data_IF_310943584835
#
_entry.id   IF_310943584835
#
_cell.length_a   1.000
_cell.length_b   1.000
_cell.length_c   1.000
_cell.angle_alpha   90.00
_cell.angle_beta   90.00
_cell.angle_gamma   90.00
#
_symmetry.space_group_name_H-M   'P 1'
#
loop_
_entity.id
_entity.type
_entity.pdbx_description
1 polymer ?
#
# COMPACT_ATOMS: atom_id res chain seq x y z
N UNK A 1 -7.13 17.08 10.07
CA UNK A 1 -6.27 16.87 9.68
C UNK A 1 -5.05 17.30 11.32
N UNK A 2 -4.46 16.58 12.17
CA UNK A 2 -4.15 16.97 13.01
C UNK A 2 -2.45 17.24 12.64
N UNK A 3 -2.11 18.52 13.11
CA UNK A 3 -0.88 18.93 12.57
C UNK A 3 -0.02 18.19 13.25
N UNK A 4 0.71 18.00 12.63
CA UNK A 4 2.43 17.63 12.60
C UNK A 4 2.14 15.76 11.60
N UNK A 5 1.16 15.76 11.25
CA UNK A 5 0.34 14.15 10.67
C UNK A 5 1.66 13.97 9.64
N UNK A 6 2.17 12.77 8.97
CA UNK A 6 2.63 12.65 7.60
C UNK A 6 1.60 12.53 6.75
N UNK A 7 1.62 12.71 5.74
CA UNK A 7 0.82 12.72 4.36
C UNK A 7 1.40 12.02 3.06
N UNK A 8 1.04 11.56 2.66
CA UNK A 8 1.14 11.30 1.11
C UNK A 8 0.34 12.61 0.41
N UNK A 9 1.68 12.65 -0.76
CA UNK A 9 1.72 13.83 -1.81
C UNK A 9 2.02 13.17 -3.12
N UNK A 10 1.64 14.20 -4.29
CA UNK A 10 2.03 13.35 -5.65
C UNK A 10 3.61 13.61 -5.80
N UNK A 11 4.09 12.21 -6.72
CA UNK A 11 5.33 12.57 -6.77
C UNK A 11 5.44 12.17 -8.02
N UNK A 12 6.49 12.55 -9.63
CA UNK A 12 6.58 12.08 -10.86
C UNK A 12 6.72 11.16 -11.25
N UNK A 13 7.99 10.49 -10.17
CA UNK A 13 7.96 8.91 -10.92
C UNK A 13 7.67 7.69 -9.14
N UNK A 14 7.46 8.51 -8.45
CA UNK A 14 6.82 7.36 -7.30
C UNK A 14 5.46 7.60 -7.43
N UNK A 15 5.11 7.82 -8.34
CA UNK A 15 3.12 8.43 -8.08
C UNK A 15 3.06 8.88 -6.70
N UNK A 16 3.30 8.61 -5.36
CA UNK A 16 3.64 9.19 -3.86
C UNK A 16 4.91 8.97 -3.20
N UNK A 17 5.08 10.24 -2.40
CA UNK A 17 6.01 10.71 -1.71
C UNK A 17 5.49 11.07 -0.18
N UNK A 18 6.29 11.04 0.96
CA UNK A 18 5.72 11.54 2.11
C UNK A 18 6.47 12.95 1.85
N UNK A 19 5.03 13.90 2.87
CA UNK A 19 6.05 15.22 3.40
C UNK A 19 5.32 15.32 4.69
N UNK A 20 5.11 16.56 4.79
CA UNK A 20 4.35 17.31 5.98
C UNK A 20 3.52 18.97 5.47
N UNK A 21 2.60 19.07 5.93
CA UNK A 21 1.68 19.95 5.43
C UNK A 21 2.37 21.35 6.36
N UNK A 22 2.71 22.02 5.63
CA UNK A 22 3.82 23.48 6.52
C UNK A 22 2.41 24.91 6.13
N UNK A 23 1.96 24.86 5.33
CA UNK A 23 0.91 25.60 4.74
C UNK A 23 -0.41 25.51 4.18
N UNK A 24 -1.99 25.75 4.70
CA UNK A 24 -3.05 25.04 4.14
C UNK A 24 -3.61 26.87 3.35
N UNK A 25 -3.95 27.15 1.81
CA UNK A 25 -4.34 27.57 1.37
C UNK A 25 -5.79 27.17 0.88
N UNK A 26 -6.51 28.32 0.32
CA UNK A 26 -7.88 28.00 -0.42
C UNK A 26 -8.13 26.36 -1.48
N UNK A 27 -6.97 26.09 -1.65
CA UNK A 27 -7.41 24.57 -3.02
C UNK A 27 -6.44 23.96 -2.86
N UNK A 28 -5.29 24.55 -2.08
CA UNK A 28 -3.94 24.41 -2.15
C UNK A 28 -3.16 23.87 -1.18
N UNK A 29 -2.73 22.72 -0.58
CA UNK A 29 -1.56 22.47 0.59
C UNK A 29 -0.08 22.84 0.42
N UNK A 30 0.85 23.19 0.56
CA UNK A 30 2.28 23.41 0.81
C UNK A 30 2.61 22.53 1.33
N UNK A 31 3.59 21.27 0.30
CA UNK A 31 3.73 20.29 0.98
C UNK A 31 5.36 20.75 1.49
N UNK A 32 5.91 20.02 2.44
CA UNK A 32 7.58 19.73 2.49
C UNK A 32 7.54 18.38 2.75
N UNK A 33 8.77 17.66 1.42
CA UNK A 33 8.71 16.08 1.59
C UNK A 33 9.85 15.78 2.86
N UNK A 34 9.71 14.70 2.92
CA UNK A 34 10.32 14.37 3.79
C UNK A 34 11.87 13.75 3.92
N UNK A 35 12.05 13.58 2.35
CA UNK A 35 13.06 13.11 2.13
C UNK A 35 14.58 14.68 1.31
N UNK A 36 13.29 15.78 1.17
CA UNK A 36 14.14 16.59 0.33
C UNK A 36 13.73 17.56 1.79
N UNK A 37 14.15 18.31 3.03
CA UNK A 37 13.91 19.21 3.69
C UNK A 37 14.53 20.44 3.35
N UNK A 38 13.59 21.26 3.43
CA UNK A 38 13.85 23.16 3.03
C UNK A 38 13.52 23.23 1.46
N UNK A 39 12.80 21.99 0.67
CA UNK A 39 12.14 22.03 -0.17
C UNK A 39 10.50 22.28 -0.34
N UNK A 40 9.83 23.09 -0.60
CA UNK A 40 8.30 23.08 -0.96
C UNK A 40 7.77 23.11 -2.13
N UNK A 41 6.57 22.10 -2.30
CA UNK A 41 5.41 22.53 -3.43
C UNK A 41 4.42 22.71 -3.20
N UNK A 42 3.45 23.16 -4.20
CA UNK A 42 2.17 23.16 -3.95
C UNK A 42 0.92 21.73 -4.48
N UNK A 43 0.39 21.58 -4.10
CA UNK A 43 -0.59 20.39 -3.97
C UNK A 43 -1.86 20.58 -3.76
N UNK A 44 -2.69 20.00 -4.70
CA UNK A 44 -4.09 19.73 -4.59
C UNK A 44 -4.64 19.40 -3.40
N UNK A 45 -5.55 19.66 -2.70
CA UNK A 45 -5.97 19.35 -1.57
C UNK A 45 -6.81 17.60 -1.88
N UNK A 46 -6.96 17.50 -3.21
CA UNK A 46 -7.82 16.04 -3.60
C UNK A 46 -6.43 15.20 -4.52
N UNK A 47 -5.06 15.85 -4.32
CA UNK A 47 -4.12 14.93 -4.58
C UNK A 47 -3.22 14.24 -3.39
N UNK A 48 -3.80 15.36 -2.07
CA UNK A 48 -3.11 14.90 -0.96
C UNK A 48 -3.67 13.66 -0.01
N UNK A 49 -3.28 12.79 0.47
CA UNK A 49 -3.66 11.83 1.52
C UNK A 49 -3.32 10.94 2.41
N UNK A 50 -3.76 11.03 3.71
CA UNK A 50 -3.28 10.56 4.86
C UNK A 50 -2.32 9.71 5.11
N UNK A 51 -1.34 9.51 5.75
CA UNK A 51 -0.87 8.62 5.45
C UNK A 51 -0.57 7.86 7.16
N UNK A 52 -0.26 6.15 7.48
CA UNK A 52 0.05 5.84 8.37
C UNK A 52 0.89 5.87 9.18
N UNK A 53 1.11 5.98 10.50
CA UNK A 53 1.90 6.27 11.50
C UNK A 53 3.19 5.32 11.65
N UNK A 54 3.00 3.40 10.73
CA UNK A 54 4.16 3.32 10.61
C UNK A 54 3.93 2.67 9.37
N UNK A 55 4.69 3.52 8.30
CA UNK A 55 4.80 3.34 6.55
C UNK A 55 5.91 2.33 6.51
N UNK A 56 6.39 1.27 7.57
CA UNK A 56 6.88 -0.05 6.95
C UNK A 56 5.71 -0.96 7.08
N UNK A 57 5.17 -0.85 8.01
CA UNK A 57 3.60 -1.91 8.19
C UNK A 57 3.22 -2.32 6.97
N UNK A 58 2.88 -3.76 6.98
CA UNK A 58 2.10 -4.06 5.68
C UNK A 58 0.45 -4.76 6.61
N UNK A 59 -0.03 -4.80 5.60
CA UNK A 59 -0.70 -5.92 6.06
C UNK A 59 -1.47 -6.68 4.69
N UNK A 60 -1.89 -8.15 4.75
CA UNK A 60 -2.46 -8.96 4.52
C UNK A 60 -3.91 -8.72 3.11
N UNK A 61 -4.88 -7.90 4.14
CA UNK A 61 -5.85 -7.17 3.46
C UNK A 61 -5.60 -5.73 3.25
N UNK A 62 -5.70 -5.08 2.47
CA UNK A 62 -6.04 -3.51 2.43
C UNK A 62 -7.10 -2.68 3.15
N UNK A 63 -8.08 -3.80 3.44
CA UNK A 63 -9.54 -3.74 4.36
C UNK A 63 -9.13 -2.93 5.98
N UNK A 64 -7.42 -3.68 6.37
CA UNK A 64 -7.11 -3.89 7.48
C UNK A 64 -6.18 -2.57 8.07
N UNK A 65 -6.29 -1.09 6.98
CA UNK A 65 -5.14 -0.35 6.82
C UNK A 65 -6.36 0.91 7.69
N UNK A 66 -5.60 1.43 8.62
CA UNK A 66 -6.56 2.68 9.33
C UNK A 66 -7.03 3.78 7.90
N UNK A 67 -5.96 4.24 7.44
CA UNK A 67 -6.52 4.64 6.06
C UNK A 67 -6.76 4.15 4.90
N UNK A 68 -7.24 3.64 4.27
CA UNK A 68 -7.62 3.16 3.07
C UNK A 68 -7.38 3.85 1.62
N UNK A 69 -6.26 4.57 1.52
CA UNK A 69 -6.66 5.28 -0.07
C UNK A 69 -5.86 4.76 -0.82
N UNK A 70 -5.56 5.26 -2.46
CA UNK A 70 -4.77 5.16 -3.10
C UNK A 70 -3.48 5.45 -3.06
N UNK A 71 -2.75 6.27 -1.99
CA UNK A 71 -1.21 6.64 -1.46
C UNK A 71 -1.26 5.31 -0.34
N UNK A 72 -1.85 4.74 0.33
CA UNK A 72 -1.42 3.78 1.40
C UNK A 72 -1.46 2.22 0.57
N UNK A 73 -2.41 2.47 0.01
CA UNK A 73 -2.54 1.17 -0.90
C UNK A 73 -1.20 0.79 -1.47
N UNK A 74 -0.89 1.67 -2.69
CA UNK A 74 0.32 1.56 -3.20
C UNK A 74 1.53 1.42 -2.46
N UNK A 75 1.52 2.47 -1.27
CA UNK A 75 2.78 1.67 -0.54
C UNK A 75 2.56 0.31 0.25
N UNK A 76 1.46 -0.17 0.61
CA UNK A 76 1.10 -1.51 1.37
C UNK A 76 1.66 -2.64 0.07
N UNK A 77 1.63 -2.04 -1.36
CA UNK A 77 1.93 -3.14 -1.84
C UNK A 77 3.61 -3.04 -2.43
N UNK A 78 3.79 -1.80 -2.46
CA UNK A 78 5.33 -1.71 -2.37
C UNK A 78 6.30 -2.75 -1.49
N UNK A 79 5.90 -2.13 -0.24
CA UNK A 79 6.61 -3.32 1.10
C UNK A 79 6.28 -4.59 1.27
N UNK A 80 5.28 -4.69 0.10
CA UNK A 80 5.10 -6.08 -0.13
C UNK A 80 5.83 -6.59 -0.80
N UNK A 81 5.86 -6.33 -2.03
CA UNK A 81 6.57 -6.75 -3.30
C UNK A 81 7.92 -6.37 -2.81
N UNK A 82 8.64 -5.61 -1.72
CA UNK A 82 9.69 -5.91 -1.41
C UNK A 82 10.55 -7.28 -0.53
N UNK A 83 9.44 -7.98 -0.21
CA UNK A 83 9.57 -9.09 0.73
C UNK A 83 9.01 -10.23 0.14
N UNK A 84 9.30 -10.12 -1.23
CA UNK A 84 8.59 -11.01 -2.03
C UNK A 84 6.93 -11.85 -2.07
N UNK A 85 6.25 -11.00 -1.43
CA UNK A 85 4.71 -11.07 -0.85
C UNK A 85 3.78 -9.92 -2.30
N UNK A 86 3.54 -11.31 -3.71
CA UNK A 86 3.02 -10.85 -4.81
C UNK A 86 1.64 -10.61 -4.53
N UNK A 87 0.84 -11.18 -3.62
CA UNK A 87 -0.29 -11.16 -3.80
C UNK A 87 -1.35 -10.39 -2.80
N UNK A 88 -1.84 -9.05 -2.80
CA UNK A 88 -2.15 -8.32 -1.33
C UNK A 88 -3.97 -8.75 -1.58
N UNK A 89 -4.82 -8.68 -0.63
CA UNK A 89 -6.02 -8.64 -0.81
C UNK A 89 -6.81 -7.36 -0.47
N UNK A 90 -7.89 -6.87 -1.05
CA UNK A 90 -8.91 -5.83 -1.01
C UNK A 90 -10.09 -6.31 -0.67
N UNK A 91 -10.74 -6.78 0.10
CA UNK A 91 -11.78 -7.64 0.22
C UNK A 91 -12.24 -8.65 -0.59
N UNK A 92 -12.22 -8.87 -0.92
CA UNK A 92 -12.86 -10.18 -1.95
C UNK A 92 -12.00 -10.12 -3.56
N UNK A 93 -11.13 -8.89 -3.60
CA UNK A 93 -10.81 -8.54 -5.02
C UNK A 93 -9.41 -8.73 -4.71
N UNK A 94 -8.15 -9.51 -5.31
CA UNK A 94 -6.85 -9.96 -5.53
C UNK A 94 -6.10 -9.48 -5.98
N UNK A 95 -5.38 -8.62 -5.66
CA UNK A 95 -4.40 -7.64 -6.20
C UNK A 95 -3.11 -8.65 -6.80
N UNK A 96 -2.56 -9.03 -7.76
CA UNK A 96 -1.13 -10.07 -7.97
C UNK A 96 -0.21 -9.00 -8.83
N UNK A 97 0.86 -9.09 -8.36
CA UNK A 97 1.53 -8.02 -9.01
C UNK A 97 2.56 -9.03 -10.08
N UNK A 98 3.42 -9.08 -10.83
CA UNK A 98 4.19 -10.08 -11.08
C UNK A 98 6.04 -9.72 -10.92
N UNK A 99 6.42 -10.81 -10.47
CA UNK A 99 7.73 -10.49 -9.72
C UNK A 99 8.73 -10.46 -10.72
N UNK A 100 8.24 -10.89 -12.34
CA UNK A 100 9.43 -11.84 -13.23
C UNK A 100 10.55 -12.57 -12.52
N UNK A 101 10.43 -12.89 -11.81
CA UNK A 101 11.11 -13.91 -11.25
C UNK A 101 10.08 -15.10 -10.01
N UNK A 102 10.53 -16.70 -10.41
CA UNK A 102 10.21 -17.86 -9.19
C UNK A 102 10.34 -17.40 -8.49
N UNK A 103 9.24 -17.44 -7.44
CA UNK A 103 9.38 -17.17 -5.63
C UNK A 103 9.51 -18.64 -5.21
N UNK A 104 10.64 -19.14 -4.59
CA UNK A 104 10.69 -20.42 -4.24
C UNK A 104 9.28 -20.73 -3.28
N UNK A 105 8.78 -21.92 -3.65
CA UNK A 105 7.78 -22.80 -2.79
C UNK A 105 6.77 -22.06 -3.12
N UNK A 106 6.33 -20.82 -3.66
CA UNK A 106 5.23 -20.11 -4.12
C UNK A 106 3.99 -21.21 -4.42
N UNK A 107 4.30 -21.94 -5.54
CA UNK A 107 3.21 -22.94 -6.66
C UNK A 107 4.01 -24.48 -6.39
N UNK A 108 4.30 -24.40 -4.58
CA UNK A 108 4.46 -26.29 -4.96
C UNK A 108 3.36 -26.77 -4.49
N UNK A 109 3.03 -28.16 -5.02
CA UNK A 109 2.44 -29.01 -4.09
C UNK A 109 1.81 -28.91 -3.00
N UNK A 110 2.45 -28.83 -2.35
CA UNK A 110 2.33 -28.64 -0.81
C UNK A 110 1.67 -27.32 -0.43
N UNK A 111 2.04 -26.54 -1.11
CA UNK A 111 0.81 -25.30 -1.09
C UNK A 111 -0.26 -25.00 -1.29
N UNK A 112 -0.58 -25.92 -2.76
CA UNK A 112 -2.14 -26.17 -3.55
C UNK A 112 -2.59 -27.00 -2.38
N UNK A 113 -2.32 -27.76 -1.01
CA UNK A 113 -3.13 -28.66 -0.58
C UNK A 113 -3.33 -27.67 0.45
N UNK A 114 -1.93 -26.65 0.86
CA UNK A 114 -2.39 -26.30 2.39
C UNK A 114 -3.75 -25.00 2.09
N UNK A 115 -4.00 -24.54 0.99
CA UNK A 115 -5.18 -23.89 0.70
C UNK A 115 -6.54 -24.17 0.09
N UNK A 116 -6.70 -25.50 -0.30
CA UNK A 116 -7.53 -26.34 -0.16
C UNK A 116 -8.60 -26.21 0.51
N UNK A 117 -9.83 -26.09 0.57
CA UNK A 117 -10.90 -25.57 0.94
C UNK A 117 -10.93 -25.32 2.51
N UNK A 118 -9.89 -24.01 2.17
CA UNK A 118 -9.90 -23.06 3.12
C UNK A 118 -10.96 -21.91 3.12
N UNK A 119 -10.98 -21.26 4.19
CA UNK A 119 -12.15 -20.31 3.90
C UNK A 119 -11.44 -19.06 3.69
N UNK A 120 -11.95 -17.97 3.11
CA UNK A 120 -10.78 -16.24 2.36
C UNK A 120 -10.69 -16.07 3.80
N UNK A 121 -9.02 -15.12 3.87
CA UNK A 121 -8.80 -14.36 4.97
C UNK A 121 -8.37 -15.25 6.19
N UNK A 122 -8.36 -16.63 5.99
CA UNK A 122 -7.96 -17.45 6.92
C UNK A 122 -6.02 -17.63 6.73
N UNK A 123 -5.74 -17.64 5.43
CA UNK A 123 -4.91 -17.76 4.82
C UNK A 123 -4.18 -16.75 4.15
N UNK A 124 -2.97 -16.21 4.23
CA UNK A 124 -2.39 -15.38 3.56
C UNK A 124 -2.62 -15.34 2.00
N UNK A 125 -2.77 -14.22 1.22
CA UNK A 125 -3.12 -13.61 0.05
C UNK A 125 -2.63 -14.70 -0.56
N UNK A 126 -3.65 -15.68 -1.78
CA UNK A 126 -2.82 -16.32 -2.41
C UNK A 126 -3.93 -16.43 -3.45
N UNK A 127 -3.60 -16.70 -4.87
CA UNK A 127 -4.46 -17.00 -6.16
C UNK A 127 -5.07 -18.06 -6.27
N UNK A 128 -4.19 -19.48 -5.22
CA UNK A 128 -5.26 -20.76 -4.60
C UNK A 128 -5.98 -20.17 -3.50
N UNK A 129 -6.37 -19.63 -2.96
CA UNK A 129 -7.49 -18.83 -1.91
C UNK A 129 -8.55 -18.16 -2.65
N UNK A 130 -8.71 -18.06 -3.93
CA UNK A 130 -9.42 -17.63 -4.92
C UNK A 130 -10.07 -18.58 -5.63
N UNK A 131 -9.11 -19.55 -6.22
CA UNK A 131 -10.05 -20.44 -7.50
C UNK A 131 -11.06 -21.51 -6.21
N UNK A 132 -10.98 -21.69 -5.48
CA UNK A 132 -11.59 -22.34 -4.40
C UNK A 132 -12.89 -21.89 -3.65
N UNK A 133 -13.22 -20.51 -4.25
CA UNK A 133 -14.19 -19.86 -4.04
C UNK A 133 -15.37 -20.58 -5.26
#
# INVERSE_FOLDING_TARGET
MEDGKSVWAPHPTEGFQLGTIVDIGADSLTIEPLKEKGKTFLASISQVFPAEDDVNKHVEDNCSLMYLNEATLLNNVRVRYSKDKIYTFVANILIAVNPYYDIPKLYSSETIKTYRGRSLGTLPPHVYAIGEL
#
